data_IF_230520873407
#
_entry.id   IF_230520873407
#
_cell.length_a   1.000
_cell.length_b   1.000
_cell.length_c   1.000
_cell.angle_alpha   90.00
_cell.angle_beta   90.00
_cell.angle_gamma   90.00
#
_symmetry.space_group_name_H-M   'P 1'
#
loop_
_entity.id
_entity.type
_entity.pdbx_description
1 polymer ?
#
# COMPACT_ATOMS: atom_id res chain seq x y z
N UNK A 1 -16.87 -46.22 -22.72
CA UNK A 1 -16.22 -46.32 -21.06
C UNK A 1 -16.63 -44.89 -20.76
N UNK A 2 -17.17 -45.06 -19.44
CA UNK A 2 -17.49 -43.64 -19.02
C UNK A 2 -16.09 -42.77 -18.25
N UNK A 3 -16.08 -41.52 -18.50
CA UNK A 3 -14.84 -40.60 -18.41
C UNK A 3 -15.43 -39.67 -17.58
N UNK A 4 -14.41 -39.35 -16.26
CA UNK A 4 -14.55 -38.95 -15.12
C UNK A 4 -14.19 -37.02 -15.83
N UNK A 5 -15.11 -36.65 -15.50
CA UNK A 5 -14.82 -34.79 -15.57
C UNK A 5 -14.37 -34.77 -14.28
N UNK A 6 -13.33 -33.87 -13.97
CA UNK A 6 -12.55 -33.24 -12.73
C UNK A 6 -13.36 -32.03 -13.06
N UNK A 7 -13.82 -31.31 -12.21
CA UNK A 7 -14.04 -30.08 -11.99
C UNK A 7 -13.26 -29.35 -10.53
N UNK A 8 -12.86 -28.34 -10.89
CA UNK A 8 -12.48 -27.58 -10.35
C UNK A 8 -13.41 -26.87 -9.00
N UNK A 9 -13.24 -27.54 -7.85
CA UNK A 9 -14.54 -26.70 -7.19
C UNK A 9 -13.87 -26.01 -5.74
N UNK A 10 -14.05 -24.47 -5.56
CA UNK A 10 -13.34 -23.87 -4.33
C UNK A 10 -14.18 -24.19 -3.17
N UNK A 11 -13.61 -25.23 -2.43
CA UNK A 11 -13.86 -25.55 -1.62
C UNK A 11 -12.96 -25.20 -0.43
N UNK A 12 -13.98 -25.01 1.10
CA UNK A 12 -13.25 -24.55 2.29
C UNK A 12 -12.47 -25.56 2.64
N UNK A 13 -10.76 -25.73 2.91
CA UNK A 13 -10.43 -26.45 4.10
C UNK A 13 -10.72 -26.78 5.28
N UNK A 14 -11.08 -28.19 5.77
CA UNK A 14 -11.07 -28.13 7.25
C UNK A 14 -10.10 -27.17 8.15
N UNK A 15 -9.08 -27.46 7.77
CA UNK A 15 -7.78 -26.95 8.59
C UNK A 15 -7.52 -25.46 8.79
N UNK A 16 -8.19 -24.78 7.96
CA UNK A 16 -7.89 -23.17 8.13
C UNK A 16 -6.66 -22.81 7.72
N UNK A 17 -5.64 -23.76 8.08
CA UNK A 17 -4.30 -23.71 7.87
C UNK A 17 -3.64 -22.71 6.75
N UNK A 18 -3.99 -23.08 5.47
CA UNK A 18 -3.80 -22.50 4.18
C UNK A 18 -3.71 -20.35 4.23
N UNK A 19 -4.94 -20.32 5.06
CA UNK A 19 -5.57 -18.87 4.51
C UNK A 19 -4.42 -18.41 5.45
N UNK A 20 -4.50 -18.76 6.61
CA UNK A 20 -3.15 -18.05 8.08
C UNK A 20 -2.06 -17.99 7.22
N UNK A 21 -1.74 -18.56 6.29
CA UNK A 21 -0.39 -18.55 5.22
C UNK A 21 -0.31 -18.11 4.27
N UNK A 22 -1.63 -18.03 3.44
CA UNK A 22 -1.59 -16.87 2.88
C UNK A 22 -1.85 -15.59 2.92
N UNK A 23 -2.21 -15.31 4.48
CA UNK A 23 -2.85 -13.74 5.06
C UNK A 23 -1.14 -13.30 4.92
N UNK A 24 -0.50 -14.09 5.69
CA UNK A 24 1.04 -13.73 5.42
C UNK A 24 1.88 -13.76 4.58
N UNK A 25 1.59 -13.79 3.30
CA UNK A 25 2.00 -13.90 2.17
C UNK A 25 1.90 -13.04 1.49
N UNK A 26 0.34 -12.70 1.49
CA UNK A 26 0.17 -11.41 0.98
C UNK A 26 0.74 -10.02 1.55
N UNK A 27 0.67 -10.38 2.52
CA UNK A 27 1.57 -8.80 3.29
C UNK A 27 3.07 -8.89 3.09
N UNK A 28 3.54 -9.69 3.18
CA UNK A 28 4.91 -10.03 2.60
C UNK A 28 5.53 -9.45 0.85
N UNK A 29 4.14 -9.70 -0.46
CA UNK A 29 4.26 -9.25 -1.29
C UNK A 29 3.51 -8.04 -1.18
N UNK A 30 3.08 -7.36 -0.18
CA UNK A 30 2.24 -5.66 -0.03
C UNK A 30 3.51 -5.12 0.03
N UNK A 31 4.52 -5.66 1.17
CA UNK A 31 5.89 -5.00 1.70
C UNK A 31 6.48 -4.65 0.40
N UNK A 32 6.41 -5.72 -0.32
CA UNK A 32 7.42 -5.88 -1.44
C UNK A 32 7.29 -4.70 -2.93
N UNK A 33 6.02 -4.64 -2.82
CA UNK A 33 5.11 -3.42 -3.73
C UNK A 33 5.72 -2.35 -3.28
N UNK A 34 5.45 -2.23 -2.04
CA UNK A 34 5.40 -0.95 -1.34
C UNK A 34 6.82 -0.44 -1.98
N UNK A 35 8.15 -1.33 -0.89
CA UNK A 35 9.29 -0.88 -0.68
C UNK A 35 9.64 -0.50 -2.43
N UNK A 36 9.43 -1.70 -3.61
CA UNK A 36 9.78 -0.63 -4.93
C UNK A 36 9.01 0.29 -5.08
N UNK A 37 7.53 0.63 -5.16
CA UNK A 37 7.27 1.89 -5.34
C UNK A 37 7.61 2.96 -4.49
N UNK A 38 8.20 2.77 -3.36
CA UNK A 38 8.85 3.99 -2.31
C UNK A 38 10.43 4.29 -2.90
N UNK A 39 11.07 3.26 -3.80
CA UNK A 39 12.49 3.84 -3.69
C UNK A 39 12.94 4.05 -4.95
N UNK A 40 11.68 3.60 -6.36
CA UNK A 40 12.00 3.61 -7.68
C UNK A 40 10.23 4.82 -8.08
N UNK A 41 9.97 5.36 -7.60
CA UNK A 41 9.14 6.78 -7.86
C UNK A 41 9.50 7.38 -8.81
N UNK A 42 8.83 8.36 -9.37
CA UNK A 42 8.87 8.88 -10.32
C UNK A 42 8.80 10.36 -10.37
N UNK A 43 10.30 10.97 -10.17
CA UNK A 43 11.33 12.09 -9.98
C UNK A 43 9.67 13.36 -10.22
N UNK A 44 9.11 13.41 -11.14
CA UNK A 44 8.32 14.31 -11.85
C UNK A 44 6.95 14.23 -11.43
N UNK A 45 6.49 13.09 -11.11
CA UNK A 45 5.34 13.04 -10.49
C UNK A 45 5.33 13.55 -8.84
N UNK A 46 6.56 13.24 -8.67
CA UNK A 46 6.65 13.47 -6.72
C UNK A 46 6.79 14.83 -6.73
N UNK A 47 7.46 16.12 -7.86
CA UNK A 47 7.81 17.32 -7.90
C UNK A 47 6.13 18.13 -8.24
N UNK A 48 5.36 17.26 -9.11
CA UNK A 48 3.96 17.86 -8.90
C UNK A 48 3.11 17.57 -8.12
N UNK A 49 3.49 16.50 -7.23
CA UNK A 49 2.85 16.36 -5.58
C UNK A 49 3.23 17.53 -4.40
N UNK A 50 4.41 17.79 -4.71
CA UNK A 50 5.27 18.58 -3.72
C UNK A 50 4.48 20.25 -4.59
N UNK A 51 4.16 20.29 -6.01
CA UNK A 51 4.11 22.20 -6.37
C UNK A 51 2.36 21.70 -5.47
N UNK A 52 1.38 20.71 -5.69
CA UNK A 52 -0.15 20.67 -5.29
C UNK A 52 -0.32 20.91 -3.91
N UNK A 53 1.23 20.22 -2.98
CA UNK A 53 0.95 20.93 -1.37
C UNK A 53 1.10 22.20 -1.00
N UNK A 54 1.80 23.13 -1.62
CA UNK A 54 2.08 24.57 -1.77
C UNK A 54 1.29 25.32 -2.37
N UNK A 55 0.54 24.83 -3.11
CA UNK A 55 -0.69 25.40 -4.33
C UNK A 55 -1.57 25.61 -3.54
N UNK A 56 -2.82 25.82 -4.45
CA UNK A 56 -4.24 25.95 -3.81
C UNK A 56 -5.05 25.02 -4.39
N UNK A 57 -5.82 24.30 -3.62
CA UNK A 57 -6.77 23.17 -4.20
C UNK A 57 -8.03 24.31 -5.04
N UNK A 58 -7.98 23.26 -6.23
CA UNK A 58 -9.14 23.52 -6.92
C UNK A 58 -10.28 22.41 -6.74
N UNK A 59 -11.40 22.98 -6.89
CA UNK A 59 -12.68 22.52 -7.23
C UNK A 59 -12.55 21.02 -7.74
N UNK A 60 -13.34 20.15 -7.10
CA UNK A 60 -13.82 18.50 -7.73
C UNK A 60 -15.20 19.28 -8.85
N UNK A 61 -14.92 19.02 -9.69
CA UNK A 61 -15.88 19.06 -10.72
C UNK A 61 -16.59 17.97 -11.13
N UNK A 62 -15.87 16.86 -11.11
CA UNK A 62 -16.04 15.63 -11.65
C UNK A 62 -15.91 14.36 -10.86
N UNK A 63 -16.42 13.34 -10.85
CA UNK A 63 -15.54 12.28 -10.17
C UNK A 63 -15.07 11.19 -11.13
N UNK A 64 -13.83 11.24 -11.44
CA UNK A 64 -13.20 10.37 -12.07
C UNK A 64 -12.50 8.77 -11.51
N UNK A 65 -11.68 8.54 -12.23
CA UNK A 65 -10.82 7.44 -11.61
C UNK A 65 -9.72 7.42 -10.65
N UNK A 66 -9.32 9.07 -10.95
CA UNK A 66 -8.14 9.39 -9.57
C UNK A 66 -8.74 9.52 -8.55
N UNK A 67 -10.35 10.21 -8.17
CA UNK A 67 -10.86 10.01 -7.13
C UNK A 67 -11.33 9.49 -6.13
N UNK A 68 -11.72 8.29 -7.59
CA UNK A 68 -12.35 6.60 -6.64
C UNK A 68 -11.13 6.04 -6.06
N UNK A 69 -10.24 6.01 -6.42
CA UNK A 69 -8.69 5.66 -6.34
C UNK A 69 -8.39 6.32 -4.92
N UNK A 70 -8.21 7.76 -4.52
CA UNK A 70 -8.24 8.23 -3.63
C UNK A 70 -8.92 8.20 -2.27
N UNK A 71 -10.06 8.07 -2.83
CA UNK A 71 -10.98 7.74 -1.61
C UNK A 71 -11.25 6.58 -0.72
N UNK A 72 -11.02 5.45 -2.00
CA UNK A 72 -10.73 4.34 -1.86
C UNK A 72 -9.76 4.40 -0.67
N UNK A 73 -8.21 4.62 -1.29
CA UNK A 73 -7.14 4.46 -0.35
C UNK A 73 -6.76 5.31 0.90
N UNK A 74 -7.54 6.11 0.76
CA UNK A 74 -7.71 7.41 2.41
C UNK A 74 -8.76 6.59 3.12
N UNK A 75 -9.41 5.86 2.59
CA UNK A 75 -10.90 4.95 3.66
C UNK A 75 -10.06 4.28 4.48
N UNK A 76 -8.85 3.00 3.52
CA UNK A 76 -8.47 1.97 4.13
C UNK A 76 -7.34 2.51 5.05
N UNK A 77 -7.13 3.84 4.84
CA UNK A 77 -5.53 4.35 5.83
C UNK A 77 -6.76 4.91 6.75
N UNK A 78 -7.65 5.61 7.05
CA UNK A 78 -8.49 6.00 8.11
C UNK A 78 -8.89 4.65 8.82
N UNK A 79 -9.06 3.36 8.62
CA UNK A 79 -9.59 2.01 9.56
C UNK A 79 -8.62 1.40 9.31
N UNK A 80 -7.20 1.41 9.13
CA UNK A 80 -6.00 0.53 9.06
C UNK A 80 -5.02 1.58 10.01
N UNK A 81 -5.36 2.41 9.76
CA UNK A 81 -3.74 3.53 9.88
C UNK A 81 -2.81 3.38 9.19
N UNK A 82 -2.34 2.48 8.05
CA UNK A 82 -1.28 2.59 7.00
C UNK A 82 -1.39 2.72 5.61
N UNK A 83 -1.10 3.71 5.43
CA UNK A 83 -1.44 4.63 3.97
C UNK A 83 -0.34 4.20 3.12
N UNK A 84 -0.75 3.64 1.78
CA UNK A 84 -0.03 3.20 1.11
C UNK A 84 0.37 4.18 0.01
N UNK A 85 2.16 4.89 -0.67
CA UNK A 85 2.71 5.37 -1.33
C UNK A 85 2.07 5.41 -2.80
N UNK A 86 0.92 4.56 -2.92
CA UNK A 86 0.14 4.43 -4.13
C UNK A 86 -0.40 5.79 -4.49
N UNK A 87 -1.19 5.98 -3.44
CA UNK A 87 -1.52 7.47 -3.13
C UNK A 87 -1.52 8.62 -4.23
N UNK A 88 0.01 8.89 -3.97
CA UNK A 88 0.95 9.78 -4.61
C UNK A 88 0.47 9.79 -6.01
N UNK A 89 0.52 8.63 -6.76
CA UNK A 89 -0.24 8.50 -7.78
C UNK A 89 -1.23 8.99 -8.52
N UNK A 90 -2.45 9.47 -7.54
CA UNK A 90 -3.53 9.88 -8.01
C UNK A 90 -3.79 11.06 -6.98
N UNK A 91 -2.59 12.01 -6.55
CA UNK A 91 -3.10 13.37 -5.94
C UNK A 91 -2.34 14.33 -6.94
N UNK A 92 -3.64 15.40 -7.13
CA UNK A 92 -3.63 16.46 -7.50
C UNK A 92 -4.21 17.72 -7.20
N UNK A 93 -4.45 18.96 -7.75
CA UNK A 93 -5.12 19.83 -7.15
C UNK A 93 -6.04 19.91 -6.89
N UNK A 94 -7.12 18.56 -7.48
CA UNK A 94 -8.37 18.60 -7.57
C UNK A 94 -8.47 17.84 -5.76
N UNK A 95 -7.82 16.63 -6.18
CA UNK A 95 -8.17 15.29 -5.44
C UNK A 95 -7.64 15.46 -3.71
N UNK A 96 -6.57 16.33 -3.93
CA UNK A 96 -5.82 16.47 -2.31
C UNK A 96 -6.61 16.94 -1.20
N UNK A 97 -7.91 17.88 -1.73
CA UNK A 97 -9.00 18.55 -0.91
C UNK A 97 -9.81 17.24 -0.31
N UNK A 98 -9.19 15.73 -0.54
CA UNK A 98 -10.01 14.82 -0.30
C UNK A 98 -8.88 13.77 0.54
N UNK A 99 -8.00 14.18 1.30
CA UNK A 99 -7.35 13.78 2.18
C UNK A 99 -6.67 14.87 2.97
N UNK A 100 -5.99 14.37 4.12
CA UNK A 100 -5.08 15.58 5.09
C UNK A 100 -3.49 15.71 4.07
N UNK A 101 -3.28 16.94 3.66
CA UNK A 101 -2.32 17.26 3.24
C UNK A 101 -0.74 17.59 3.92
N UNK A 102 -1.39 17.08 5.56
CA UNK A 102 -0.01 17.05 6.13
C UNK A 102 0.32 15.92 5.76
N UNK A 103 -0.59 14.99 6.04
CA UNK A 103 -0.05 13.36 5.72
C UNK A 103 0.57 13.08 4.96
N UNK A 104 -0.02 13.59 3.35
CA UNK A 104 0.47 13.58 2.15
C UNK A 104 1.64 13.99 2.30
N UNK A 105 2.08 15.23 2.99
CA UNK A 105 3.34 15.60 3.09
C UNK A 105 4.72 14.85 3.49
N UNK A 106 4.10 14.26 5.09
CA UNK A 106 4.61 13.56 5.90
C UNK A 106 5.07 12.41 4.97
N UNK A 107 4.00 11.81 3.91
CA UNK A 107 4.32 10.45 3.04
C UNK A 107 5.60 11.06 1.91
N UNK A 108 5.45 11.94 1.64
CA UNK A 108 6.26 12.32 0.54
C UNK A 108 7.61 12.80 0.91
N UNK A 109 7.81 13.20 2.60
CA UNK A 109 8.95 13.42 3.03
C UNK A 109 9.96 12.11 3.31
N UNK A 110 8.94 11.19 3.48
CA UNK A 110 9.54 9.68 3.42
C UNK A 110 10.13 8.85 2.83
N UNK A 111 9.80 9.49 1.58
CA UNK A 111 10.76 8.75 0.37
C UNK A 111 12.23 9.28 0.64
N UNK A 112 13.00 7.81 -0.36
CA UNK A 112 14.47 8.37 -0.30
C UNK A 112 14.81 9.75 -1.03
N UNK A 113 15.68 10.30 -0.93
CA UNK A 113 15.43 11.93 -1.99
C UNK A 113 15.88 11.85 -3.20
N UNK A 114 16.94 10.54 -3.84
CA UNK A 114 16.52 9.73 -4.99
C UNK A 114 15.72 9.00 -5.35
N UNK A 115 15.33 9.09 -6.74
CA UNK A 115 14.65 7.55 -6.61
C UNK A 115 15.87 6.11 -7.49
N UNK A 116 15.65 4.80 -7.08
CA UNK A 116 16.27 4.35 -7.36
C UNK A 116 16.08 2.81 -7.88
N UNK A 117 16.66 1.81 -8.78
CA UNK A 117 15.94 0.80 -8.63
C UNK A 117 16.19 0.03 -7.82
N UNK A 118 15.22 -1.30 -7.88
CA UNK A 118 15.22 -2.03 -6.46
C UNK A 118 14.94 -3.48 -7.19
N UNK A 119 15.47 -3.87 -7.75
CA UNK A 119 14.80 -5.82 -7.91
C UNK A 119 14.87 -6.77 -6.78
N UNK A 120 13.37 -7.03 -6.45
CA UNK A 120 13.02 -8.19 -5.37
C UNK A 120 13.60 -9.71 -6.57
N UNK A 121 14.10 -10.36 -5.69
CA UNK A 121 13.88 -11.87 -6.07
C UNK A 121 13.05 -12.75 -4.70
N UNK A 122 12.13 -13.42 -4.38
CA UNK A 122 11.12 -13.47 -3.57
C UNK A 122 10.65 -12.48 -2.37
N UNK A 123 11.86 -12.38 -1.10
CA UNK A 123 12.06 -11.78 0.03
C UNK A 123 13.24 -11.09 -0.38
N UNK A 124 14.20 -11.26 -1.06
CA UNK A 124 15.36 -10.37 -0.82
C UNK A 124 15.64 -9.42 -1.60
N UNK A 125 16.04 -8.29 -1.71
CA UNK A 125 15.91 -7.28 -2.25
C UNK A 125 17.36 -6.79 -2.44
N UNK A 126 17.35 -5.98 -3.45
CA UNK A 126 19.00 -5.73 -4.52
C UNK A 126 18.82 -4.29 -5.11
N UNK A 127 19.51 -3.58 -4.61
CA UNK A 127 20.18 -2.25 -5.40
C UNK A 127 21.40 -2.08 -5.60
N UNK A 128 21.85 -0.97 -6.20
CA UNK A 128 23.43 -0.36 -6.46
C UNK A 128 23.95 -0.33 -4.84
N UNK A 129 25.15 -0.45 -4.38
CA UNK A 129 25.88 0.08 -3.06
C UNK A 129 25.26 1.02 -2.68
N UNK A 130 25.63 2.33 -3.43
CA UNK A 130 25.29 4.01 -2.81
C UNK A 130 23.36 3.96 -2.18
N UNK A 131 22.91 3.02 -2.35
CA UNK A 131 21.50 3.08 -1.89
C UNK A 131 21.33 1.93 -0.80
N UNK A 132 22.06 1.29 -0.54
CA UNK A 132 21.99 0.18 0.41
C UNK A 132 21.49 0.68 1.99
N UNK A 133 21.93 1.98 2.45
CA UNK A 133 21.41 2.64 3.56
C UNK A 133 20.01 2.75 3.84
N UNK A 134 19.73 3.11 2.10
CA UNK A 134 17.93 3.79 2.02
C UNK A 134 17.21 2.69 2.10
N UNK A 135 17.55 2.08 1.18
CA UNK A 135 17.22 0.73 0.81
C UNK A 135 16.47 -0.15 2.37
N UNK A 136 17.52 -0.26 3.65
CA UNK A 136 17.60 -0.59 4.52
C UNK A 136 16.35 0.50 5.31
N UNK A 137 16.55 1.33 5.36
CA UNK A 137 15.52 2.42 5.73
C UNK A 137 14.15 2.23 5.66
N UNK A 138 13.94 2.30 3.95
CA UNK A 138 12.96 2.52 3.58
C UNK A 138 11.90 0.92 4.14
N UNK A 139 12.59 -0.13 4.04
CA UNK A 139 12.34 -1.67 4.79
C UNK A 139 12.09 -1.74 6.00
N UNK A 140 13.36 -1.19 6.96
CA UNK A 140 12.78 -1.27 8.53
C UNK A 140 11.31 -0.33 8.72
N UNK A 141 10.78 1.32 8.19
CA UNK A 141 10.01 2.21 7.74
C UNK A 141 8.69 1.27 7.98
N UNK A 142 8.50 0.64 6.74
CA UNK A 142 7.51 -0.49 5.69
C UNK A 142 7.11 -1.39 7.25
N UNK A 143 7.55 -2.75 8.03
CA UNK A 143 7.65 -3.03 9.43
C UNK A 143 7.15 -2.08 10.26
N UNK A 144 7.73 -0.99 10.70
CA UNK A 144 7.29 0.06 11.88
C UNK A 144 5.69 0.58 11.72
N UNK A 145 5.76 0.72 10.52
CA UNK A 145 4.24 1.23 9.98
C UNK A 145 3.23 0.44 10.11
N UNK A 146 3.52 -0.81 9.56
CA UNK A 146 2.30 -1.88 9.59
C UNK A 146 2.47 -2.16 11.13
N UNK A 147 3.48 -2.68 11.95
CA UNK A 147 3.51 -2.73 13.45
C UNK A 147 3.08 -1.89 14.28
N UNK A 148 2.78 -0.73 13.66
CA UNK A 148 1.97 0.70 14.81
C UNK A 148 0.40 0.58 14.07
N UNK A 149 0.56 0.32 13.32
CA UNK A 149 -1.13 0.14 12.11
C UNK A 149 -2.00 -1.03 12.73
N UNK A 150 -3.50 -1.10 12.63
CA UNK A 150 -4.55 -1.58 12.98
C UNK A 150 -4.76 -2.64 11.56
N UNK A 151 -3.57 -2.73 10.67
CA UNK A 151 -3.35 -3.10 9.33
C UNK A 151 -3.81 -4.51 9.02
N UNK A 152 -3.36 -5.56 10.08
CA UNK A 152 -3.38 -6.78 10.50
C UNK A 152 -5.33 -7.17 10.68
N UNK A 153 -5.05 -6.45 11.75
CA UNK A 153 -6.75 -6.80 12.55
C UNK A 153 -7.66 -6.20 11.40
N UNK A 154 -7.47 -5.12 10.61
CA UNK A 154 -8.35 -5.16 9.16
C UNK A 154 -8.36 -5.76 8.29
N UNK A 155 -7.72 -6.18 7.91
CA UNK A 155 -7.49 -7.19 6.69
C UNK A 155 -8.35 -8.37 7.39
N UNK A 156 -7.90 -9.18 8.12
CA UNK A 156 -8.47 -10.27 9.18
C UNK A 156 -9.84 -10.15 9.27
N UNK A 157 -10.41 -9.14 9.74
CA UNK A 157 -11.83 -8.56 9.63
C UNK A 157 -12.62 -8.48 8.38
N UNK A 158 -11.90 -8.39 7.22
CA UNK A 158 -12.30 -7.87 6.10
C UNK A 158 -12.63 -10.15 5.45
N UNK A 159 -11.25 -10.11 5.96
CA UNK A 159 -11.84 -12.04 5.55
C UNK A 159 -12.34 -12.84 6.06
N UNK A 160 -12.97 -12.11 6.93
CA UNK A 160 -13.65 -13.16 8.17
C UNK A 160 -15.36 -12.79 8.02
N UNK A 161 -15.42 -11.27 7.18
CA UNK A 161 -16.52 -10.57 7.07
C UNK A 161 -17.34 -10.26 8.26
N UNK A 162 -16.12 -10.03 9.23
CA UNK A 162 -16.69 -8.96 10.69
C UNK A 162 -17.03 -7.79 10.14
N UNK A 163 -17.37 -7.48 10.95
CA UNK A 163 -17.83 -5.40 11.18
C UNK A 163 -16.77 -5.39 12.49
N UNK A 164 -16.16 -4.46 12.42
CA UNK A 164 -15.15 -4.39 14.00
C UNK A 164 -13.44 -4.69 13.80
N UNK A 165 -12.91 -4.48 14.72
CA UNK A 165 -11.57 -4.88 15.29
C UNK A 165 -11.76 -6.24 15.93
N UNK A 166 -11.07 -7.12 15.67
CA UNK A 166 -10.79 -8.18 16.22
C UNK A 166 -9.99 -8.19 17.25
N UNK A 167 -9.47 -6.96 18.06
CA UNK A 167 -8.71 -6.77 18.86
C UNK A 167 -6.99 -6.65 18.60
N UNK A 168 -6.27 -5.76 19.48
CA UNK A 168 -4.80 -5.85 19.18
C UNK A 168 -4.37 -7.37 19.02
N UNK A 169 -3.32 -7.57 18.17
CA UNK A 169 -3.24 -8.58 17.86
C UNK A 169 -1.21 -8.15 18.50
#
# INVERSE_FOLDING_TARGET
>A
KPYEVMHSVNAPTESGRSLGANTIHSLDGMVVREITRRCNYNINRINEVRGVLVGQPMFLENEDYHVQMVLTLWEHFRKSGYLSARILDHIDSTTIMLTDSNVIHNLVDSLPEKPFEVLSVHDCFRCLPNYGNDLRYQYNLQLHLIAKSELLSYLLSQLLKQTGSIGKL
#
